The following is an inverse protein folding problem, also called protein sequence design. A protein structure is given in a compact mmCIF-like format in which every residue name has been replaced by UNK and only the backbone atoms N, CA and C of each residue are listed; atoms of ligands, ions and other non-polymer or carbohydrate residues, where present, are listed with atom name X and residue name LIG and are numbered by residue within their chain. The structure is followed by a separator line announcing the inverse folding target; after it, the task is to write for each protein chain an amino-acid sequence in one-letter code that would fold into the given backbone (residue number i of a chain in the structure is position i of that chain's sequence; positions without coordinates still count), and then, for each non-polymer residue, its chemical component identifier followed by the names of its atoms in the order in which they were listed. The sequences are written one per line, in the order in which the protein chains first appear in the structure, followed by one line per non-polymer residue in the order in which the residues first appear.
data_IF_357295078326
#
_entry.id   IF_357295078326
#
_cell.length_a   1.000
_cell.length_b   1.000
_cell.length_c   1.000
_cell.angle_alpha   90.00
_cell.angle_beta   90.00
_cell.angle_gamma   90.00
#
_symmetry.space_group_name_H-M   'P 1'
#
loop_
_entity.id
_entity.type
_entity.pdbx_description
1 polymer ?
#
# COMPACT_ATOMS: atom_id res chain seq x y z
N UNK A 1 8.42 -9.71 19.40
CA UNK A 1 7.42 -9.71 18.75
C UNK A 1 8.13 -11.23 18.37
N UNK A 2 8.92 -10.94 16.88
CA UNK A 2 9.81 -11.83 16.21
C UNK A 2 10.43 -13.09 17.24
N UNK A 3 10.62 -12.85 18.44
CA UNK A 3 11.07 -14.15 19.68
C UNK A 3 10.18 -14.53 19.53
N UNK A 4 9.03 -14.47 19.94
CA UNK A 4 7.30 -14.71 20.41
C UNK A 4 6.69 -14.90 18.99
N UNK A 5 7.07 -14.86 17.71
CA UNK A 5 6.37 -15.82 16.56
C UNK A 5 7.52 -17.08 16.18
N UNK A 6 8.52 -16.94 16.69
CA UNK A 6 9.63 -18.04 16.74
C UNK A 6 9.14 -19.15 17.74
N UNK A 7 8.92 -18.89 18.85
CA UNK A 7 8.48 -19.48 20.02
C UNK A 7 7.58 -20.13 19.92
N UNK A 8 6.46 -19.77 19.44
CA UNK A 8 4.86 -19.77 18.99
C UNK A 8 4.92 -21.14 17.58
N UNK A 9 6.18 -20.94 17.00
CA UNK A 9 5.79 -21.93 15.33
C UNK A 9 5.29 -20.94 14.02
N UNK A 10 5.08 -19.83 14.83
CA UNK A 10 4.17 -19.19 13.70
C UNK A 10 5.40 -19.31 12.23
N UNK A 11 4.85 -19.23 11.44
CA UNK A 11 5.28 -19.63 9.65
C UNK A 11 5.95 -18.10 9.06
N UNK A 12 5.10 -16.98 9.19
CA UNK A 12 4.93 -15.63 8.54
C UNK A 12 3.88 -14.58 9.53
N UNK A 13 5.25 -13.87 9.32
CA UNK A 13 5.01 -12.09 10.19
C UNK A 13 4.64 -11.26 9.08
N UNK A 14 3.64 -10.40 9.52
CA UNK A 14 3.23 -9.44 8.10
C UNK A 14 2.96 -8.18 9.24
N UNK A 15 3.80 -6.78 8.86
CA UNK A 15 3.91 -5.83 9.69
C UNK A 15 3.14 -4.93 8.24
N UNK A 16 2.35 -4.07 8.78
CA UNK A 16 1.49 -2.97 8.15
C UNK A 16 1.40 -1.81 9.39
N UNK A 17 1.77 -0.85 8.40
CA UNK A 17 1.67 0.78 9.00
C UNK A 17 0.28 0.81 9.31
N UNK A 18 0.46 1.43 10.34
CA UNK A 18 -1.17 1.88 11.19
C UNK A 18 -1.97 2.80 10.06
N UNK A 19 -3.15 2.19 9.39
CA UNK A 19 -3.89 3.12 8.82
C UNK A 19 -4.80 4.04 9.57
N UNK A 20 -5.19 5.42 9.06
CA UNK A 20 -5.70 6.56 9.62
C UNK A 20 -6.79 6.31 8.86
N UNK A 21 -8.20 5.08 8.45
CA UNK A 21 -8.81 4.95 8.04
C UNK A 21 -9.20 3.86 8.97
N UNK A 22 -10.69 3.12 8.54
CA UNK A 22 -11.89 2.71 9.52
C UNK A 22 -11.80 2.83 11.32
N UNK A 23 -10.83 2.30 11.78
CA UNK A 23 -10.73 2.74 13.44
C UNK A 23 -9.93 3.36 13.63
N UNK A 24 -9.02 3.73 12.78
CA UNK A 24 -7.65 4.64 12.60
C UNK A 24 -8.48 5.95 12.54
N UNK A 25 -9.62 6.35 11.60
CA UNK A 25 -10.19 7.17 11.91
C UNK A 25 -10.40 8.33 13.48
N UNK A 26 -9.56 9.78 13.38
CA UNK A 26 -9.80 10.02 14.52
C UNK A 26 -8.48 9.76 15.16
N UNK A 27 -7.53 8.64 14.92
CA UNK A 27 -6.39 8.05 15.65
C UNK A 27 -5.32 8.65 15.05
N UNK A 28 -5.07 10.08 14.37
CA UNK A 28 -3.98 10.46 13.43
C UNK A 28 -2.99 10.32 14.35
N UNK A 29 -2.56 10.24 15.73
CA UNK A 29 -1.19 10.68 16.42
C UNK A 29 -0.74 8.57 16.93
N UNK A 30 -1.56 7.95 16.57
CA UNK A 30 -0.94 6.56 16.72
C UNK A 30 -0.28 6.08 15.52
N UNK A 31 -1.10 7.23 14.24
CA UNK A 31 0.21 6.89 12.94
C UNK A 31 1.59 7.10 12.77
N UNK A 32 2.29 6.13 12.02
CA UNK A 32 4.14 6.57 12.37
C UNK A 32 4.14 7.74 10.90
N UNK A 33 4.53 8.71 10.92
CA UNK A 33 5.26 9.41 10.16
C UNK A 33 6.24 8.37 9.14
N UNK A 34 6.05 8.93 8.17
CA UNK A 34 6.56 8.48 6.51
C UNK A 34 8.44 7.85 7.30
N UNK A 35 8.63 8.74 7.56
CA UNK A 35 10.28 8.60 7.65
C UNK A 35 10.06 7.51 8.91
N UNK A 36 9.55 7.80 10.05
CA UNK A 36 9.64 6.35 11.02
C UNK A 36 9.38 5.09 10.30
N UNK A 37 8.34 5.14 9.52
CA UNK A 37 8.01 3.97 9.12
C UNK A 37 8.85 2.95 7.84
N UNK A 38 10.04 3.99 7.63
CA UNK A 38 10.31 3.98 6.46
C UNK A 38 11.99 3.51 7.52
N UNK A 39 12.19 3.93 8.91
CA UNK A 39 13.17 3.67 9.30
C UNK A 39 12.98 2.24 10.15
N UNK A 40 11.64 1.69 10.46
CA UNK A 40 11.57 0.46 11.39
C UNK A 40 11.64 -0.08 9.86
N UNK A 41 11.15 -0.56 8.91
CA UNK A 41 11.21 -1.16 7.78
C UNK A 41 13.13 -1.23 7.61
N UNK A 42 14.06 -0.21 7.61
CA UNK A 42 15.32 -0.69 7.59
C UNK A 42 15.78 -1.39 9.00
N UNK A 43 15.28 -0.96 10.02
CA UNK A 43 15.60 -2.19 11.46
C UNK A 43 15.19 -3.16 11.02
N UNK A 44 13.96 -3.96 10.79
CA UNK A 44 13.34 -4.90 10.42
C UNK A 44 14.20 -5.93 8.94
N UNK A 45 15.01 -5.05 8.18
CA UNK A 45 15.50 -5.51 7.28
C UNK A 45 16.79 -6.21 7.80
N UNK A 46 17.43 -5.31 8.83
CA UNK A 46 18.43 -5.77 9.30
C UNK A 46 18.41 -7.07 10.38
N UNK A 47 17.86 -7.07 10.88
CA UNK A 47 16.81 -7.25 11.83
C UNK A 47 16.30 -9.41 12.16
N UNK A 48 15.59 -9.26 10.62
CA UNK A 48 14.84 -10.35 10.66
C UNK A 48 15.40 -11.74 9.99
N UNK A 49 16.51 -11.42 9.05
CA UNK A 49 17.90 -12.70 9.10
C UNK A 49 18.25 -13.18 10.29
N UNK A 50 17.93 -12.72 11.32
CA UNK A 50 18.19 -13.33 12.70
C UNK A 50 17.43 -14.82 12.89
N UNK A 51 15.74 -14.98 12.48
CA UNK A 51 14.70 -15.48 13.06
C UNK A 51 14.06 -16.53 11.81
N UNK A 52 13.95 -17.32 12.09
CA UNK A 52 13.33 -18.57 11.29
C UNK A 52 12.27 -18.06 10.60
N UNK A 53 11.52 -17.78 11.42
CA UNK A 53 10.13 -17.08 10.57
C UNK A 53 10.34 -16.36 8.99
N UNK A 54 9.52 -16.36 8.46
CA UNK A 54 9.06 -15.56 7.17
C UNK A 54 8.39 -14.39 7.82
N UNK A 55 9.14 -12.93 7.09
CA UNK A 55 9.04 -11.53 7.67
C UNK A 55 8.76 -10.73 6.34
N UNK A 56 7.33 -10.18 6.19
CA UNK A 56 7.14 -9.52 5.35
C UNK A 56 6.51 -8.22 5.90
N UNK A 57 6.46 -7.19 5.11
CA UNK A 57 5.80 -5.54 5.30
C UNK A 57 5.30 -5.31 3.83
N UNK A 58 4.90 -4.48 4.79
CA UNK A 58 4.30 -3.01 3.76
C UNK A 58 4.99 -1.92 3.87
N UNK A 59 5.81 -1.75 2.45
CA UNK A 59 6.72 -0.61 2.26
C UNK A 59 5.92 1.03 2.80
N UNK A 60 4.99 0.67 1.94
CA UNK A 60 3.87 2.49 2.30
C UNK A 60 4.82 3.60 1.57
N UNK A 61 6.13 3.88 2.33
CA UNK A 61 6.59 4.56 1.80
C UNK A 61 7.83 4.23 1.53
N UNK A 62 9.05 4.97 1.13
CA UNK A 62 10.49 4.34 0.45
C UNK A 62 11.52 5.43 0.14
N UNK A 63 12.77 5.97 0.83
CA UNK A 63 13.57 6.17 -0.20
C UNK A 63 13.45 6.21 -1.38
N UNK A 64 14.03 7.39 -2.43
CA UNK A 64 13.92 7.03 -3.62
C UNK A 64 15.13 5.88 -4.31
N UNK A 65 16.37 5.81 -3.45
CA UNK A 65 17.39 4.87 -3.68
C UNK A 65 16.49 3.78 -3.75
N UNK A 66 15.91 3.18 -2.53
CA UNK A 66 15.53 1.82 -2.36
C UNK A 66 14.30 1.62 -3.54
N UNK A 67 14.07 2.42 -4.44
CA UNK A 67 12.92 1.91 -5.17
C UNK A 67 13.58 1.25 -6.10
N UNK A 68 14.82 0.99 -6.38
CA UNK A 68 15.52 -0.13 -7.00
C UNK A 68 15.37 -1.01 -6.98
N UNK A 69 15.60 -1.80 -5.52
CA UNK A 69 15.49 -3.04 -4.80
C UNK A 69 13.97 -3.11 -4.95
N UNK A 70 12.89 -2.33 -4.37
CA UNK A 70 11.24 -3.28 -4.72
C UNK A 70 10.82 -3.10 -6.12
N UNK A 71 11.87 -2.54 -7.29
CA UNK A 71 11.82 -2.88 -8.71
C UNK A 71 11.87 -4.28 -8.87
N UNK A 72 13.19 -4.38 -8.55
CA UNK A 72 13.87 -5.61 -8.62
C UNK A 72 12.92 -6.67 -7.74
N UNK A 73 12.49 -6.65 -6.66
CA UNK A 73 11.53 -7.47 -5.98
C UNK A 73 10.21 -8.13 -6.89
N UNK A 74 9.96 -6.82 -7.45
CA UNK A 74 8.85 -7.11 -8.95
C UNK A 74 8.01 -5.84 -8.40
N UNK A 75 7.85 -5.42 -7.40
CA UNK A 75 6.90 -3.65 -7.86
C UNK A 75 6.85 -3.34 -9.15
N UNK A 76 5.94 -3.21 -9.22
CA UNK A 76 5.28 -2.29 -10.60
C UNK A 76 4.30 -1.16 -10.57
N UNK A 77 4.37 -0.45 -8.92
CA UNK A 77 3.19 0.42 -8.93
C UNK A 77 1.74 0.00 -8.38
N UNK A 78 1.65 0.67 -8.44
CA UNK A 78 -0.34 0.76 -7.90
C UNK A 78 -0.91 -0.45 -8.31
N UNK A 79 -0.87 -1.70 -7.03
CA UNK A 79 -1.94 -2.75 -7.59
C UNK A 79 -3.30 -2.56 -8.04
N UNK A 80 -3.85 -1.38 -7.61
CA UNK A 80 -5.17 -1.25 -8.25
C UNK A 80 -5.24 -0.78 -9.44
N UNK A 81 -4.07 -0.58 -10.77
CA UNK A 81 -4.15 -0.99 -11.81
C UNK A 81 -4.29 -1.80 -12.54
N UNK A 82 -4.16 -3.18 -11.78
CA UNK A 82 -4.52 -4.59 -12.50
C UNK A 82 -5.78 -4.90 -12.14
N UNK A 83 -6.75 -4.36 -11.47
CA UNK A 83 -7.92 -4.73 -11.51
C UNK A 83 -8.27 -6.25 -11.24
N UNK A 84 -7.46 -7.15 -11.00
CA UNK A 84 -7.55 -8.61 -10.42
C UNK A 84 -7.54 -8.92 -9.05
N UNK A 85 -7.84 -7.54 -8.24
CA UNK A 85 -8.39 -8.09 -6.95
C UNK A 85 -9.65 -6.91 -6.91
N UNK A 86 -10.59 -7.65 -5.73
CA UNK A 86 -12.01 -7.27 -5.40
C UNK A 86 -12.06 -7.96 -3.67
N UNK A 87 -12.43 -6.80 -3.17
CA UNK A 87 -12.96 -7.29 -1.68
C UNK A 87 -14.36 -6.85 -1.56
N UNK A 88 -15.11 -7.58 -1.30
CA UNK A 88 -16.37 -7.20 -1.45
C UNK A 88 -17.00 -7.43 0.05
N UNK A 89 -17.83 -5.95 0.52
CA UNK A 89 -18.49 -5.58 1.51
C UNK A 89 -19.62 -5.91 1.73
N UNK A 90 -20.24 -6.88 3.19
CA UNK A 90 -21.61 -6.92 3.53
C UNK A 90 -22.58 -5.92 3.19
N UNK A 91 -22.36 -4.38 3.12
CA UNK A 91 -23.49 -3.87 2.24
C UNK A 91 -23.44 -3.74 0.69
N UNK A 92 -22.64 -4.60 0.06
CA UNK A 92 -22.74 -5.06 -1.35
C UNK A 92 -21.46 -4.21 -2.06
N UNK A 93 -20.83 -3.09 -1.50
CA UNK A 93 -20.12 -2.51 -2.28
C UNK A 93 -18.61 -3.05 -2.49
N UNK A 94 -18.03 -3.07 -3.31
CA UNK A 94 -16.61 -3.69 -4.30
C UNK A 94 -15.56 -2.50 -3.76
N UNK A 95 -14.19 -3.04 -4.03
CA UNK A 95 -13.69 -2.05 -3.97
C UNK A 95 -12.41 -3.06 -4.61
N UNK A 96 -11.29 -2.60 -5.17
CA UNK A 96 -10.22 -2.54 -5.83
C UNK A 96 -8.98 -2.19 -4.88
N UNK A 97 -9.22 -1.13 -4.04
CA UNK A 97 -8.14 -0.69 -3.06
C UNK A 97 -8.24 -0.71 -1.67
N UNK A 98 -7.93 -1.40 -0.63
CA UNK A 98 -8.10 -1.28 0.48
C UNK A 98 -8.15 0.13 1.85
N UNK A 99 -6.99 0.99 1.01
CA UNK A 99 -7.14 2.18 1.52
C UNK A 99 -8.48 2.99 0.97
N UNK A 100 -9.77 3.03 0.17
CA UNK A 100 -10.50 3.31 -0.28
C UNK A 100 -11.58 2.95 0.44
N UNK A 101 -11.74 1.98 1.38
CA UNK A 101 -12.56 1.69 2.24
C UNK A 101 -13.78 2.22 2.71
N UNK A 102 -13.62 3.09 3.10
CA UNK A 102 -14.24 4.12 3.85
C UNK A 102 -14.48 5.55 2.63
N UNK A 103 -14.62 5.56 1.72
CA UNK A 103 -15.06 6.19 0.26
C UNK A 103 -15.79 5.66 -0.12
N UNK A 104 -16.88 6.69 -1.05
CA UNK A 104 -17.54 6.16 -1.93
C UNK A 104 -17.29 5.76 -2.86
N UNK A 105 -15.94 5.92 -2.96
CA UNK A 105 -15.25 5.58 -4.64
C UNK A 105 -14.95 3.68 -4.65
N UNK A 106 -16.26 3.41 -4.51
CA UNK A 106 -16.24 1.67 -4.83
C UNK A 106 -16.20 1.77 -6.25
N UNK A 107 -15.64 0.82 -6.50
CA UNK A 107 -15.43 -0.48 -8.55
C UNK A 107 -16.54 -0.37 -9.04
N UNK A 108 -17.39 -1.62 -7.79
CA UNK A 108 -18.41 -2.33 -8.10
C UNK A 108 -19.57 -2.38 -7.18
N UNK A 109 -20.80 -2.84 -7.45
CA UNK A 109 -21.72 -3.37 -6.54
C UNK A 109 -22.14 -4.99 -6.59
N UNK A 110 -22.11 -5.53 -5.18
CA UNK A 110 -22.50 -7.16 -5.41
C UNK A 110 -24.47 -6.48 -5.50
N UNK A 111 -25.11 -7.34 -6.34
CA UNK A 111 -26.42 -7.00 -6.82
C UNK A 111 -27.15 -8.44 -7.25
N UNK A 112 -27.67 -9.01 -6.69
CA UNK A 112 -28.81 -9.93 -6.49
C UNK A 112 -27.45 -11.69 -7.85
N UNK A 113 -26.49 -11.26 -6.71
CA UNK A 113 -25.86 -12.74 -7.34
C UNK A 113 -24.55 -11.98 -8.24
N UNK A 114 -24.41 -10.73 -8.90
CA UNK A 114 -23.84 -10.40 -9.53
C UNK A 114 -23.03 -9.31 -9.43
N UNK A 115 -22.06 -9.12 -9.92
CA UNK A 115 -20.76 -7.95 -9.36
C UNK A 115 -21.66 -7.10 -10.85
N UNK A 116 -22.05 -5.71 -10.34
CA UNK A 116 -22.49 -4.40 -11.19
C UNK A 116 -21.62 -3.26 -11.02
N UNK A 117 -20.92 -3.10 -12.40
CA UNK A 117 -20.03 -1.81 -11.98
C UNK A 117 -20.68 -0.96 -11.30
N UNK A 118 -20.01 -0.11 -10.89
CA UNK A 118 -20.41 1.20 -10.26
C UNK A 118 -20.14 2.03 -11.74
N UNK A 119 -21.01 3.20 -12.38
CA UNK A 119 -20.73 3.96 -13.41
C UNK A 119 -20.39 5.47 -13.00
N UNK A 120 -20.65 5.60 -11.88
CA UNK A 120 -20.50 6.90 -11.59
C UNK A 120 -18.40 7.47 -10.98
N UNK A 121 -18.46 8.08 -10.20
CA UNK A 121 -16.98 8.24 -10.00
C UNK A 121 -16.82 7.27 -8.84
N UNK A 122 -15.60 6.57 -9.45
CA UNK A 122 -14.92 5.43 -9.07
C UNK A 122 -13.54 5.24 -8.77
N UNK A 123 -13.19 3.61 -8.31
CA UNK A 123 -11.67 3.95 -8.14
C UNK A 123 -10.62 3.36 -9.63
N UNK A 124 -11.94 2.89 -10.69
CA UNK A 124 -11.54 2.66 -12.02
C UNK A 124 -10.94 3.98 -12.75
N UNK A 125 -11.46 5.52 -12.86
CA UNK A 125 -11.17 6.63 -12.96
C UNK A 125 -9.47 6.97 -12.65
N UNK A 126 -9.63 6.72 -11.12
CA UNK A 126 -8.24 7.13 -10.17
C UNK A 126 -7.34 6.74 -10.73
N UNK A 127 -7.59 4.95 -10.83
CA UNK A 127 -5.97 4.02 -10.89
C UNK A 127 -5.65 3.97 -12.58
N UNK A 128 -6.42 4.38 -13.50
CA UNK A 128 -6.40 4.28 -14.91
C UNK A 128 -6.01 6.23 -15.43
N UNK A 129 -6.48 6.90 -14.93
CA UNK A 129 -5.92 8.34 -15.39
C UNK A 129 -4.52 8.60 -15.23
N UNK A 130 -3.64 8.39 -14.14
CA UNK A 130 -2.36 8.49 -14.32
C UNK A 130 -1.36 7.65 -15.62
N UNK A 131 -2.17 6.58 -15.71
CA UNK A 131 -1.10 5.83 -16.66
C UNK A 131 -1.29 6.32 -18.74
N UNK A 132 -2.44 7.86 -18.67
CA UNK A 132 -1.95 8.56 -19.60
C UNK A 132 -1.90 10.21 -19.74
N UNK A 133 -2.00 10.29 -18.47
CA UNK A 133 -1.24 11.95 -18.02
C UNK A 133 -0.24 11.54 -16.99
N UNK A 134 0.94 12.40 -16.82
CA UNK A 134 2.08 12.11 -15.49
C UNK A 134 1.48 13.08 -14.99
N UNK A 135 0.81 11.83 -13.95
CA UNK A 135 0.59 12.64 -12.34
C UNK A 135 1.80 13.55 -11.96
N UNK A 136 3.22 13.20 -12.41
CA UNK A 136 4.34 14.15 -11.43
C UNK A 136 5.18 14.62 -12.29
N UNK A 137 5.00 15.87 -12.56
CA UNK A 137 6.05 16.86 -13.58
C UNK A 137 7.29 16.61 -14.17
N UNK A 138 7.98 15.57 -13.70
CA UNK A 138 9.72 15.32 -14.17
C UNK A 138 10.01 14.03 -13.39
N UNK A 139 9.32 13.35 -12.32
CA UNK A 139 10.23 12.77 -11.23
C UNK A 139 10.39 11.25 -12.01
N UNK A 140 11.80 10.72 -11.68
CA UNK A 140 12.62 10.06 -12.02
C UNK A 140 12.51 8.44 -11.19
N UNK A 141 11.83 8.70 -10.23
CA UNK A 141 11.49 7.68 -9.13
C UNK A 141 11.09 6.05 -10.11
N UNK A 142 11.68 5.13 -9.85
CA UNK A 142 11.62 3.96 -11.02
C UNK A 142 10.32 3.39 -10.18
N UNK A 143 9.85 2.19 -11.03
CA UNK A 143 8.48 2.03 -10.42
C UNK A 143 7.45 2.66 -9.29
N UNK A 144 7.56 4.07 -9.10
CA UNK A 144 6.56 4.40 -8.65
C UNK A 144 5.19 4.82 -9.45
N UNK A 145 5.51 5.41 -10.42
CA UNK A 145 4.75 5.15 -12.18
C UNK A 145 3.60 6.53 -11.49
N UNK A 146 3.67 7.25 -10.83
CA UNK A 146 2.83 8.59 -10.65
C UNK A 146 2.61 8.16 -9.14
N UNK A 147 2.77 7.31 -7.99
CA UNK A 147 2.54 7.51 -7.07
C UNK A 147 1.65 6.20 -6.64
N UNK A 148 0.71 6.63 -5.36
CA UNK A 148 -0.52 6.19 -4.76
C UNK A 148 -1.62 7.34 -5.13
N UNK A 149 -2.73 6.86 -5.63
CA UNK A 149 -3.55 8.13 -6.25
C UNK A 149 -4.36 8.00 -5.21
N UNK A 150 -4.90 6.67 -4.15
CA UNK A 150 -5.64 6.50 -3.42
C UNK A 150 -4.67 7.31 -1.73
N UNK A 151 -3.29 8.19 -1.93
CA UNK A 151 -3.17 8.68 -0.46
C UNK A 151 -3.55 9.95 -1.20
N UNK A 152 -3.77 10.52 -2.46
CA UNK A 152 -3.92 11.91 -2.30
C UNK A 152 -5.75 12.16 -2.17
N UNK A 153 -6.22 11.06 -1.90
CA UNK A 153 -7.82 11.09 -2.00
C UNK A 153 -7.89 11.34 -0.29
N UNK A 154 -6.85 10.11 0.55
CA UNK A 154 -7.57 10.08 1.72
C UNK A 154 -6.67 10.74 2.75
N UNK A 155 -5.46 11.27 2.15
CA UNK A 155 -4.60 12.33 3.34
C UNK A 155 -4.96 13.74 2.50
N UNK A 156 -5.25 14.40 1.39
CA UNK A 156 -5.40 15.52 0.45
C UNK A 156 -4.31 15.96 0.22
N UNK A 157 -3.22 15.08 -0.23
CA UNK A 157 -1.74 15.12 -0.72
C UNK A 157 -0.84 14.01 -0.85
N UNK A 158 0.07 14.47 -1.68
CA UNK A 158 1.08 12.56 -1.90
C UNK A 158 2.39 12.61 -0.97
N UNK A 159 2.83 11.41 -0.36
CA UNK A 159 3.96 11.44 1.11
C UNK A 159 5.11 12.81 0.45
N UNK A 160 5.25 12.80 -0.83
CA UNK A 160 6.70 13.32 -1.58
C UNK A 160 6.32 14.77 -1.75
N UNK A 161 5.20 15.31 -1.85
CA UNK A 161 5.17 16.65 -1.60
C UNK A 161 5.23 17.05 -0.25
N UNK A 162 5.13 16.58 0.84
CA UNK A 162 5.48 16.92 2.34
C UNK A 162 7.09 16.72 2.78
N UNK A 163 7.31 15.43 2.25
CA UNK A 163 8.94 14.76 2.32
C UNK A 163 9.53 14.53 0.82
N UNK A 164 10.34 15.47 0.22
CA UNK A 164 10.83 15.38 -1.09
C UNK A 164 11.38 13.73 -1.31
N UNK A 165 12.15 13.14 -0.36
CA UNK A 165 12.90 12.05 -0.55
C UNK A 165 12.36 11.01 -0.63
N UNK A 166 11.21 10.93 0.12
CA UNK A 166 10.22 10.15 0.44
C UNK A 166 9.08 10.06 -0.68
N UNK A 167 9.01 8.41 -1.38
CA UNK A 167 7.72 7.99 -2.33
C UNK A 167 6.67 7.45 -1.75
N UNK A 168 5.68 7.51 -2.07
CA UNK A 168 4.56 6.35 -1.85
C UNK A 168 5.21 5.03 -2.56
N UNK A 169 5.00 3.83 -2.10
CA UNK A 169 4.94 2.45 -2.39
C UNK A 169 3.10 1.86 -2.34
N UNK A 170 2.31 1.47 -2.68
CA UNK A 170 1.46 0.63 -2.97
C UNK A 170 0.91 -0.06 -1.49
N UNK A 171 0.16 0.58 -0.44
CA UNK A 171 -0.21 -0.06 0.19
C UNK A 171 -0.39 -1.40 0.34
N UNK A 172 -0.93 -2.30 -1.09
CA UNK A 172 -1.37 -3.95 -1.35
C UNK A 172 0.06 -4.31 -1.50
N UNK A 173 0.88 -3.75 -1.59
CA UNK A 173 2.30 -4.25 -2.09
C UNK A 173 3.37 -4.73 -0.82
N UNK A 174 3.67 -6.00 -0.62
CA UNK A 174 4.55 -6.66 0.19
C UNK A 174 5.96 -6.78 -0.11
N UNK A 175 6.92 -6.21 1.03
CA UNK A 175 8.53 -6.91 0.30
C UNK A 175 8.20 -7.72 1.35
N UNK A 176 9.42 -8.29 1.40
CA UNK A 176 10.16 -9.57 2.47
C UNK A 176 11.48 -8.81 2.55
N UNK A 177 11.67 -9.07 4.66
CA UNK A 177 12.78 -9.01 5.19
C UNK A 177 14.26 -9.39 4.97
N UNK A 178 14.08 -10.57 4.11
CA UNK A 178 14.83 -11.58 3.97
C UNK A 178 14.70 -12.35 2.91
N UNK A 179 15.84 -12.78 2.30
CA UNK A 179 15.50 -13.13 1.18
C UNK A 179 14.79 -15.00 1.13
N UNK A 180 13.48 -15.11 0.32
CA UNK A 180 12.66 -15.99 0.12
C UNK A 180 13.55 -17.21 -0.18
N UNK A 181 14.22 -18.11 0.81
CA UNK A 181 14.29 -19.89 0.02
C UNK A 181 13.05 -20.53 -0.33
#
# INVERSE_FOLDING_TARGET
MLDIADEIGVSLVKFHVFSTIGVGHGNADLAMRPTEWVAFCDALNATAPNYQIRVWYQPTYARRDQMARYAAEGYQGCIGRTLDRISIFPDGRCYVCSYLFDTDLYFARMQDGQVVLNRGDNEFDLFTRPLVSSSCGGCKASACQGGCPAEEIVMGGSSCAAEPDIVPVCRLWKSSAKPEE
#
